data_IF_015256320116
#
_entry.id   IF_015256320116
#
_cell.length_a   1.000
_cell.length_b   1.000
_cell.length_c   1.000
_cell.angle_alpha   90.00
_cell.angle_beta   90.00
_cell.angle_gamma   90.00
#
_symmetry.space_group_name_H-M   'P 1'
#
loop_
_entity.id
_entity.type
_entity.pdbx_description
1 polymer ?
#
# COMPACT_ATOMS: atom_id res chain seq x y z
N UNK A 1 -3.33 15.56 -10.79
CA UNK A 1 -2.13 14.97 -9.69
C UNK A 1 -2.59 15.18 -8.22
N UNK A 2 -3.09 16.30 -7.54
CA UNK A 2 -3.43 16.04 -6.14
C UNK A 2 -4.31 15.00 -6.05
N UNK A 3 -5.29 14.90 -6.56
CA UNK A 3 -5.93 13.52 -6.06
C UNK A 3 -5.72 12.29 -5.90
N UNK A 4 -4.48 12.12 -6.57
CA UNK A 4 -3.88 10.24 -6.46
C UNK A 4 -2.68 11.06 -5.37
N UNK A 5 -2.02 11.78 -5.19
CA UNK A 5 -0.93 11.75 -3.91
C UNK A 5 -1.59 12.10 -3.08
N UNK A 6 -3.12 12.94 -3.12
CA UNK A 6 -3.83 12.86 -1.80
C UNK A 6 -4.23 11.20 -1.34
N UNK A 7 -4.72 10.50 -2.58
CA UNK A 7 -5.69 9.30 -1.92
C UNK A 7 -4.71 8.06 -1.23
N UNK A 8 -2.69 8.35 -2.14
CA UNK A 8 -1.79 7.68 -1.56
C UNK A 8 -1.47 7.60 -0.83
N UNK A 9 -1.25 9.14 -0.06
CA UNK A 9 -1.17 9.59 1.38
C UNK A 9 -2.49 8.69 2.55
N UNK A 10 -3.50 9.01 2.10
CA UNK A 10 -4.85 8.58 2.79
C UNK A 10 -4.76 6.92 3.18
N UNK A 11 -4.13 6.30 1.93
CA UNK A 11 -3.80 4.88 2.31
C UNK A 11 -2.81 4.68 2.60
N UNK A 12 -1.61 5.50 2.64
CA UNK A 12 -0.37 4.86 3.82
C UNK A 12 -1.01 5.68 5.38
N UNK A 13 -1.73 6.34 5.31
CA UNK A 13 -1.97 6.73 6.54
C UNK A 13 -3.11 5.11 7.15
N UNK A 14 -3.77 4.84 6.92
CA UNK A 14 -4.89 3.59 6.54
C UNK A 14 -4.07 2.34 6.83
N UNK A 15 -2.97 2.24 6.20
CA UNK A 15 -1.79 1.23 6.34
C UNK A 15 -0.86 1.11 7.84
N UNK A 16 -0.58 2.46 8.63
CA UNK A 16 -0.06 2.71 9.75
C UNK A 16 -1.35 2.27 10.54
N UNK A 17 -2.21 2.73 10.44
CA UNK A 17 -3.45 2.01 11.51
C UNK A 17 -3.85 1.18 11.67
N UNK A 18 -3.87 0.19 10.68
CA UNK A 18 -3.38 -1.19 10.48
C UNK A 18 -2.56 -1.93 11.08
N UNK A 19 -0.97 -1.08 11.50
CA UNK A 19 -0.10 -1.60 12.04
C UNK A 19 -0.10 -2.19 13.02
N UNK A 20 -0.74 -0.56 13.46
CA UNK A 20 -0.92 -0.44 15.37
C UNK A 20 -2.21 -1.61 15.54
N UNK A 21 -3.00 -1.67 14.75
CA UNK A 21 -3.88 -2.58 15.50
C UNK A 21 -3.29 -4.79 14.99
N UNK A 22 -2.67 -4.81 14.53
CA UNK A 22 -1.71 -6.18 14.49
C UNK A 22 -0.90 -6.07 15.32
N UNK A 23 -0.31 -4.85 15.99
CA UNK A 23 0.55 -4.81 17.20
C UNK A 23 -0.04 -5.01 18.10
N UNK A 24 -1.39 -4.61 18.69
CA UNK A 24 -2.11 -4.83 19.55
C UNK A 24 -2.49 -6.30 19.94
N UNK A 25 -3.29 -6.63 18.42
CA UNK A 25 -3.35 -8.40 18.25
C UNK A 25 -1.95 -8.97 18.48
N UNK A 26 -1.04 -9.21 18.31
CA UNK A 26 0.54 -9.59 18.70
C UNK A 26 0.53 -9.60 19.86
N UNK A 27 0.42 -8.57 20.86
CA UNK A 27 0.83 -8.38 22.42
C UNK A 27 -0.12 -9.38 22.72
N UNK A 28 -1.17 -9.13 22.79
CA UNK A 28 -2.60 -10.18 22.99
C UNK A 28 -2.27 -11.20 22.41
N UNK A 29 -1.84 -11.62 21.68
CA UNK A 29 -1.22 -12.95 21.32
C UNK A 29 -0.01 -13.76 22.43
N UNK A 30 0.86 -12.79 22.28
CA UNK A 30 2.32 -12.76 23.63
C UNK A 30 1.41 -13.34 24.92
N UNK A 31 0.43 -11.96 25.69
CA UNK A 31 -0.04 -12.27 27.09
C UNK A 31 -0.70 -13.47 26.92
N UNK A 32 -2.05 -14.11 26.06
CA UNK A 32 -2.36 -14.92 26.35
C UNK A 32 -1.83 -15.99 26.07
N UNK A 33 -0.66 -16.25 25.45
CA UNK A 33 0.33 -17.39 25.60
C UNK A 33 0.89 -17.20 27.20
N UNK A 34 1.34 -16.44 27.75
CA UNK A 34 1.90 -16.21 28.92
C UNK A 34 0.43 -17.12 29.82
N UNK A 35 -0.46 -16.30 29.53
CA UNK A 35 -1.57 -16.65 30.74
C UNK A 35 -2.00 -18.81 30.39
N UNK A 36 -1.75 -18.53 29.17
CA UNK A 36 -1.66 -20.27 28.80
C UNK A 36 -0.84 -21.02 29.83
N UNK A 37 0.49 -20.55 29.44
CA UNK A 37 1.74 -21.05 30.22
C UNK A 37 1.35 -21.27 31.61
N UNK A 38 0.81 -20.22 32.23
CA UNK A 38 1.00 -20.38 33.53
C UNK A 38 -0.38 -21.15 34.38
N UNK A 39 -1.27 -21.27 33.14
CA UNK A 39 -2.68 -22.55 33.73
C UNK A 39 -1.78 -23.37 33.09
N UNK A 40 -1.54 -24.39 32.65
CA UNK A 40 -0.47 -25.34 32.58
C UNK A 40 0.19 -25.86 33.70
N UNK A 41 1.01 -24.60 33.99
CA UNK A 41 1.73 -24.82 35.51
C UNK A 41 0.76 -25.50 36.55
N UNK A 42 0.04 -24.70 36.70
CA UNK A 42 -1.26 -24.53 37.61
C UNK A 42 -1.97 -25.96 37.44
N UNK A 43 -2.14 -26.02 36.47
CA UNK A 43 -2.55 -27.54 36.23
C UNK A 43 -1.91 -28.72 36.54
N UNK A 44 -0.67 -28.97 36.18
CA UNK A 44 0.51 -29.61 36.36
C UNK A 44 0.80 -29.95 38.22
N UNK A 45 0.36 -28.89 38.83
CA UNK A 45 0.41 -28.34 40.38
C UNK A 45 -0.74 -29.11 40.96
N UNK A 46 -1.84 -29.14 39.97
CA UNK A 46 -2.80 -30.15 40.91
C UNK A 46 -2.72 -31.33 40.46
N UNK A 47 -2.09 -32.27 39.80
CA UNK A 47 -1.93 -33.62 39.27
C UNK A 47 -3.06 -34.06 38.95
N UNK A 48 -3.88 -34.90 39.25
CA UNK A 48 -4.77 -36.12 38.50
C UNK A 48 -5.85 -34.85 38.62
N UNK A 49 -6.30 -33.76 39.34
CA UNK A 49 -7.43 -33.48 39.57
C UNK A 49 -7.01 -31.94 38.31
N UNK A 50 -6.08 -31.85 37.82
CA UNK A 50 -5.91 -30.74 36.55
C UNK A 50 -5.05 -31.08 35.46
N UNK A 51 -5.76 -32.29 35.07
CA UNK A 51 -5.58 -32.78 33.58
C UNK A 51 -6.59 -32.07 32.84
N UNK A 52 -7.65 -32.21 33.12
CA UNK A 52 -8.73 -31.72 32.39
C UNK A 52 -7.99 -30.23 31.69
N UNK A 53 -7.97 -29.09 32.74
CA UNK A 53 -7.21 -27.53 32.61
C UNK A 53 -6.40 -27.38 31.85
N UNK A 54 -4.99 -28.80 32.15
CA UNK A 54 -3.64 -28.49 31.19
C UNK A 54 -4.40 -28.97 29.77
N UNK A 55 -5.34 -29.85 29.26
CA UNK A 55 -5.60 -29.40 27.83
C UNK A 55 -5.80 -28.11 27.24
N UNK A 56 -7.20 -27.79 27.85
CA UNK A 56 -7.42 -26.40 27.53
C UNK A 56 -6.36 -25.51 27.46
N UNK A 57 -5.56 -25.01 28.86
CA UNK A 57 -3.81 -24.54 28.48
C UNK A 57 -3.28 -24.76 27.49
N UNK A 58 -3.21 -26.07 26.95
CA UNK A 58 -2.32 -26.03 25.71
C UNK A 58 -2.95 -25.18 24.64
N UNK A 59 -4.37 -25.95 24.44
CA UNK A 59 -4.82 -25.38 23.45
C UNK A 59 -5.04 -24.00 23.08
N UNK A 60 -5.32 -23.35 24.18
CA UNK A 60 -4.86 -21.28 24.23
C UNK A 60 -3.80 -21.40 23.90
N UNK A 61 -2.56 -22.05 24.36
CA UNK A 61 -1.24 -21.47 23.94
C UNK A 61 -0.98 -21.80 22.16
N UNK A 62 -1.59 -23.06 21.86
CA UNK A 62 -1.57 -23.16 20.63
C UNK A 62 -2.31 -22.04 19.60
N UNK A 63 -3.44 -21.63 20.02
CA UNK A 63 -4.11 -20.59 19.36
C UNK A 63 -3.40 -19.04 19.66
N UNK A 64 -2.88 -18.81 21.03
CA UNK A 64 -1.75 -17.57 20.63
C UNK A 64 -0.75 -17.57 19.95
N UNK A 65 -0.39 -18.98 19.81
CA UNK A 65 0.77 -19.21 18.39
C UNK A 65 0.56 -18.92 17.16
N UNK A 66 -0.95 -19.50 16.38
CA UNK A 66 -1.33 -19.52 15.70
C UNK A 66 -1.41 -17.87 15.66
N UNK A 67 -2.18 -17.10 16.41
CA UNK A 67 -2.81 -15.40 16.39
C UNK A 67 -1.41 -14.91 16.01
N UNK A 68 -0.35 -15.42 16.30
CA UNK A 68 1.28 -14.70 16.35
C UNK A 68 1.61 -14.77 15.13
N UNK A 69 1.42 -16.04 14.49
CA UNK A 69 1.42 -16.26 12.76
C UNK A 69 0.96 -15.87 12.19
N UNK A 70 -0.47 -15.32 12.51
CA UNK A 70 -1.07 -14.89 11.30
C UNK A 70 -0.97 -13.11 11.47
N UNK A 71 -0.64 -12.84 12.50
CA UNK A 71 -0.47 -11.35 12.87
C UNK A 71 0.80 -11.02 12.18
N UNK A 72 2.03 -11.83 12.13
CA UNK A 72 2.54 -11.71 10.97
C UNK A 72 2.79 -11.47 9.86
N UNK A 73 1.78 -12.50 9.12
CA UNK A 73 1.33 -12.19 7.76
C UNK A 73 0.61 -10.88 7.52
N UNK A 74 -0.45 -10.64 8.60
CA UNK A 74 -0.92 -9.45 7.89
C UNK A 74 0.18 -8.22 7.72
N UNK A 75 0.99 -8.31 8.85
CA UNK A 75 1.93 -7.10 8.46
C UNK A 75 2.74 -7.47 7.48
N UNK A 76 3.05 -8.39 7.11
CA UNK A 76 3.94 -8.33 5.57
C UNK A 76 2.64 -7.84 4.43
N UNK A 77 2.00 -8.37 4.60
CA UNK A 77 0.75 -7.88 3.98
C UNK A 77 0.38 -6.50 3.50
N UNK A 78 0.35 -5.54 4.76
CA UNK A 78 0.43 -4.20 4.67
C UNK A 78 1.63 -3.78 4.04
N UNK A 79 3.00 -4.07 4.45
CA UNK A 79 4.20 -3.97 4.25
C UNK A 79 3.93 -3.49 2.43
N UNK A 80 3.66 -5.21 2.01
CA UNK A 80 3.61 -5.00 0.50
C UNK A 80 2.51 -4.04 -0.37
N UNK A 81 1.73 -3.99 0.71
CA UNK A 81 0.54 -2.55 -0.16
C UNK A 81 1.10 -1.56 -0.04
N UNK A 82 2.04 -0.65 1.10
CA UNK A 82 2.58 -0.31 1.10
C UNK A 82 3.82 0.42 -0.14
N UNK A 83 4.45 -0.62 -0.63
CA UNK A 83 5.38 -0.99 -1.76
C UNK A 83 4.71 -0.78 -3.02
N UNK A 84 3.48 -1.19 -2.99
CA UNK A 84 2.90 -0.95 -4.55
C UNK A 84 2.34 0.29 -4.58
N UNK A 85 1.75 0.55 -3.63
CA UNK A 85 1.46 2.14 -3.81
C UNK A 85 2.29 3.29 -4.36
N UNK A 86 3.69 3.08 -3.23
CA UNK A 86 4.71 3.92 -3.67
C UNK A 86 5.30 3.73 -5.34
N UNK A 87 5.48 2.05 -5.67
CA UNK A 87 5.89 2.00 -6.88
C UNK A 87 4.65 3.01 -7.70
N UNK A 88 3.55 2.60 -7.52
CA UNK A 88 2.77 3.17 -8.15
C UNK A 88 2.43 4.91 -8.39
N UNK A 89 2.62 5.16 -7.40
CA UNK A 89 2.67 7.30 -6.76
C UNK A 89 4.01 7.31 -7.99
N UNK A 90 4.73 6.65 -7.98
CA UNK A 90 6.54 6.99 -8.82
C UNK A 90 6.36 6.76 -10.23
N UNK A 91 5.30 6.09 -10.84
CA UNK A 91 5.33 5.67 -11.86
C UNK A 91 4.28 6.68 -12.71
N UNK A 92 3.06 7.09 -11.73
CA UNK A 92 2.43 8.15 -12.29
C UNK A 92 2.78 9.18 -12.39
N UNK A 93 3.96 9.93 -11.46
CA UNK A 93 4.97 10.86 -11.59
C UNK A 93 5.53 11.11 -12.76
N UNK A 94 6.00 9.67 -13.40
CA UNK A 94 7.17 9.99 -14.89
C UNK A 94 5.85 9.46 -16.27
N UNK A 95 4.77 9.22 -15.65
CA UNK A 95 3.66 8.98 -16.99
C UNK A 95 3.48 10.73 -17.42
N UNK A 96 3.07 11.37 -16.10
CA UNK A 96 2.25 12.52 -16.20
C UNK A 96 3.53 13.34 -16.24
N UNK A 97 5.42 13.39 -16.46
CA UNK A 97 6.10 14.50 -17.13
C UNK A 97 6.22 14.24 -18.93
N UNK A 98 5.70 12.78 -18.88
CA UNK A 98 5.96 12.09 -20.41
C UNK A 98 4.73 12.99 -21.22
N UNK A 99 3.38 13.07 -20.57
CA UNK A 99 2.13 13.79 -20.98
C UNK A 99 2.51 15.20 -20.53
N UNK A 100 3.38 15.96 -20.00
CA UNK A 100 3.51 17.39 -20.23
C UNK A 100 4.56 17.60 -21.82
N UNK A 101 5.51 16.73 -22.01
CA UNK A 101 6.52 16.58 -22.94
C UNK A 101 5.81 16.69 -24.18
N UNK A 102 4.82 15.67 -24.20
CA UNK A 102 3.82 15.33 -24.97
C UNK A 102 2.59 16.64 -25.65
N UNK A 103 2.46 17.56 -24.43
CA UNK A 103 1.47 18.50 -24.76
C UNK A 103 2.75 19.67 -25.33
N UNK A 104 3.87 20.04 -24.67
CA UNK A 104 4.49 20.83 -25.54
C UNK A 104 4.76 20.22 -26.69
N UNK A 105 5.49 19.46 -27.61
CA UNK A 105 5.26 19.17 -28.64
C UNK A 105 4.34 19.44 -29.59
N UNK A 106 3.16 18.42 -29.15
CA UNK A 106 2.03 18.82 -29.66
C UNK A 106 1.44 21.34 -30.30
N UNK A 107 2.20 21.77 -28.78
CA UNK A 107 1.88 22.90 -29.25
C UNK A 107 2.76 23.38 -30.55
N UNK A 108 3.99 22.87 -30.17
CA UNK A 108 5.03 23.46 -31.26
C UNK A 108 4.81 22.82 -32.69
N UNK A 109 3.84 21.95 -32.66
CA UNK A 109 3.40 21.16 -34.24
C UNK A 109 2.48 22.09 -34.26
N UNK A 110 1.89 22.63 -33.69
CA UNK A 110 0.06 23.64 -33.63
C UNK A 110 0.73 25.08 -34.61
N UNK A 111 2.26 25.67 -33.76
CA UNK A 111 2.47 26.75 -34.27
C UNK A 111 3.47 26.22 -36.11
N UNK A 112 3.64 25.44 -35.86
CA UNK A 112 4.50 25.29 -37.23
C UNK A 112 3.60 25.33 -38.28
N UNK A 113 2.15 24.35 -38.10
CA UNK A 113 0.93 24.51 -39.22
C UNK A 113 0.68 25.77 -39.10
N UNK A 114 0.19 27.31 -38.28
CA UNK A 114 0.29 28.31 -38.33
C UNK A 114 1.19 28.89 -39.54
N UNK A 115 2.51 28.54 -38.98
CA UNK A 115 3.57 29.57 -40.06
C UNK A 115 3.25 28.52 -41.20
N UNK A 116 2.90 27.46 -41.39
CA UNK A 116 3.34 26.49 -42.87
C UNK A 116 1.87 27.36 -43.66
N UNK A 117 0.69 27.44 -42.95
CA UNK A 117 -0.82 28.16 -43.56
C UNK A 117 -0.29 29.61 -44.02
N UNK A 118 0.51 30.14 -42.86
CA UNK A 118 0.91 31.98 -43.71
C UNK A 118 1.76 31.58 -44.58
N UNK A 119 2.40 31.15 -44.78
CA UNK A 119 3.73 30.94 -45.76
C UNK A 119 3.07 30.53 -47.14
N UNK A 120 1.94 29.38 -47.12
CA UNK A 120 0.92 29.30 -48.17
C UNK A 120 0.41 30.67 -49.15
N UNK A 121 -0.09 31.29 -47.86
CA UNK A 121 -0.94 32.53 -48.30
C UNK A 121 -0.31 33.29 -48.87
N UNK A 122 0.69 33.59 -48.54
CA UNK A 122 2.30 34.43 -48.96
C UNK A 122 2.84 34.03 -50.29
N UNK A 123 2.73 33.05 -50.93
CA UNK A 123 3.08 32.26 -51.90
C UNK A 123 2.51 32.36 -52.76
N UNK A 124 0.60 32.10 -52.41
CA UNK A 124 -0.39 32.05 -53.58
C UNK A 124 -0.84 33.58 -53.61
N UNK A 125 -0.31 34.71 -52.85
CA UNK A 125 -0.56 35.80 -53.11
C UNK A 125 0.83 36.68 -54.13
N UNK A 126 1.99 35.82 -53.95
CA UNK A 126 2.68 36.28 -54.70
C UNK A 126 2.61 35.47 -56.21
N UNK A 127 1.96 34.57 -56.48
CA UNK A 127 1.71 34.13 -57.86
C UNK A 127 0.26 34.68 -58.15
N UNK A 128 -0.74 35.55 -57.83
CA UNK A 128 -1.39 36.11 -58.31
C UNK A 128 -1.02 37.69 -58.70
N UNK A 129 0.31 37.77 -58.21
CA UNK A 129 0.86 39.08 -58.71
C UNK A 129 2.08 39.24 -60.17
N UNK A 130 2.30 37.82 -60.64
CA UNK A 130 2.61 37.60 -61.63
C UNK A 130 2.01 37.45 -62.80
#
# INVERSE_FOLDING_TARGET
>A
MTNISESSLNINNKAEEMEEVVELIDSVASDTKLLGLNASIEAARAGEFGKGFGVVANEIRSMAVSSAGSSKEIRKMISNIQKLIGSGTEELIKFSGHTQEVSASIQEISISIESLTQTAEQLEEMAKNL
#
